data_IF_411844980845
#
_entry.id   IF_411844980845
#
_cell.length_a   1.000
_cell.length_b   1.000
_cell.length_c   1.000
_cell.angle_alpha   90.00
_cell.angle_beta   90.00
_cell.angle_gamma   90.00
#
_symmetry.space_group_name_H-M   'P 1'
#
loop_
_entity.id
_entity.type
_entity.pdbx_description
1 polymer ?
#
# COMPACT_ATOMS: atom_id res chain seq x y z
N UNK A 1 -24.96 -6.64 28.81
CA UNK A 1 -23.78 -5.49 28.08
C UNK A 1 -23.08 -5.84 27.57
N UNK A 2 -23.21 -6.36 25.95
CA UNK A 2 -22.33 -7.14 25.37
C UNK A 2 -21.68 -5.70 24.85
N UNK A 3 -19.92 -5.70 25.08
CA UNK A 3 -19.35 -5.12 24.19
C UNK A 3 -18.77 -5.73 23.16
N UNK A 4 -19.09 -5.74 22.07
CA UNK A 4 -18.09 -6.08 20.61
C UNK A 4 -16.77 -5.57 20.78
N UNK A 5 -16.14 -6.38 21.05
CA UNK A 5 -14.57 -5.84 21.15
C UNK A 5 -14.43 -5.97 19.92
N UNK A 6 -14.15 -4.63 19.24
CA UNK A 6 -13.42 -4.28 18.19
C UNK A 6 -11.87 -4.66 17.95
N UNK A 7 -11.79 -5.67 16.96
CA UNK A 7 -10.07 -6.20 17.13
C UNK A 7 -9.64 -5.61 17.03
N UNK A 8 -8.14 -5.37 17.67
CA UNK A 8 -7.11 -4.76 17.42
C UNK A 8 -6.06 -5.17 16.58
N UNK A 9 -5.51 -4.18 15.93
CA UNK A 9 -4.35 -4.91 15.15
C UNK A 9 -3.32 -5.04 16.26
N UNK A 10 -2.67 -6.19 15.98
CA UNK A 10 -1.45 -6.79 16.81
C UNK A 10 -0.08 -7.20 16.21
N UNK A 11 0.92 -6.81 16.99
CA UNK A 11 2.10 -7.53 16.27
C UNK A 11 2.17 -8.97 16.33
N UNK A 12 3.47 -9.82 15.73
CA UNK A 12 3.89 -11.06 16.54
C UNK A 12 5.56 -10.78 17.37
N UNK A 13 5.38 -10.92 18.09
CA UNK A 13 6.80 -10.50 18.64
C UNK A 13 8.04 -11.88 18.18
N UNK A 14 9.19 -11.83 18.40
CA UNK A 14 10.17 -12.63 17.99
C UNK A 14 9.62 -14.35 18.28
N UNK A 15 9.53 -14.31 19.33
CA UNK A 15 9.44 -15.36 20.05
C UNK A 15 8.23 -16.51 19.42
N UNK A 16 7.14 -15.84 18.33
CA UNK A 16 6.28 -16.21 18.22
C UNK A 16 6.24 -16.61 16.69
N UNK A 17 7.02 -16.56 15.80
CA UNK A 17 7.76 -16.45 14.63
C UNK A 17 8.16 -18.00 14.82
N UNK A 18 7.53 -18.54 13.41
CA UNK A 18 8.15 -20.39 13.45
C UNK A 18 8.38 -20.27 12.33
N UNK A 19 9.54 -20.88 11.84
CA UNK A 19 9.91 -21.65 10.39
C UNK A 19 8.35 -22.38 9.78
N UNK A 20 7.98 -21.66 8.34
CA UNK A 20 6.98 -21.74 7.43
C UNK A 20 5.83 -20.56 7.99
N UNK A 21 6.19 -19.49 9.03
CA UNK A 21 5.02 -18.75 8.81
C UNK A 21 5.12 -17.73 7.96
N UNK A 22 3.55 -17.48 7.05
CA UNK A 22 3.11 -16.49 5.77
C UNK A 22 2.56 -15.51 6.36
N UNK A 23 2.53 -14.44 5.32
CA UNK A 23 1.79 -12.89 5.53
C UNK A 23 1.59 -12.51 4.77
N UNK A 24 0.42 -12.03 4.39
CA UNK A 24 0.36 -11.45 3.00
C UNK A 24 -0.82 -10.29 3.31
N UNK A 25 -0.38 -8.82 2.43
CA UNK A 25 -1.18 -7.74 2.29
C UNK A 25 -1.67 -7.96 0.57
N UNK A 26 -2.76 -7.75 0.09
CA UNK A 26 -3.12 -7.16 -1.51
C UNK A 26 -3.91 -6.50 -0.93
N UNK A 27 -3.96 -5.49 -2.01
CA UNK A 27 -4.43 -4.13 -2.39
C UNK A 27 -4.17 -4.13 -3.88
N UNK A 28 -5.67 -3.50 -4.68
CA UNK A 28 -5.32 -2.74 -6.04
C UNK A 28 -4.94 -1.78 -5.95
N UNK A 29 -3.61 -1.40 -6.60
CA UNK A 29 -3.10 0.08 -6.69
C UNK A 29 -4.18 1.20 -7.42
N UNK A 30 -4.85 2.42 -6.71
CA UNK A 30 -5.71 3.13 -7.58
C UNK A 30 -4.92 3.96 -8.14
N UNK A 31 -5.65 4.82 -8.62
CA UNK A 31 -4.85 6.46 -8.77
C UNK A 31 -4.52 7.40 -7.90
N UNK A 32 -5.70 7.34 -7.00
CA UNK A 32 -5.48 7.99 -5.55
C UNK A 32 -4.03 7.81 -4.70
N UNK A 33 -3.54 6.47 -5.15
CA UNK A 33 -2.45 5.96 -4.59
C UNK A 33 -1.34 6.53 -4.46
N UNK A 34 -1.56 6.56 -6.10
CA UNK A 34 0.09 7.24 -6.95
C UNK A 34 0.02 8.91 -6.44
N UNK A 35 -1.27 9.61 -6.81
CA UNK A 35 -1.30 11.16 -6.10
C UNK A 35 -0.89 11.13 -4.63
N UNK A 36 -1.49 10.12 -3.99
CA UNK A 36 -0.70 10.45 -2.26
C UNK A 36 0.55 10.03 -2.02
N UNK A 37 1.21 9.00 -3.23
CA UNK A 37 2.75 8.89 -2.97
C UNK A 37 3.33 10.14 -3.79
N UNK A 38 3.03 10.69 -4.68
CA UNK A 38 4.38 11.76 -5.29
C UNK A 38 3.75 13.21 -4.13
N UNK A 39 2.96 13.38 -3.50
CA UNK A 39 2.30 14.24 -2.62
C UNK A 39 3.40 14.16 -1.45
N UNK A 40 3.39 13.06 -1.11
CA UNK A 40 4.23 12.94 -0.14
C UNK A 40 5.65 12.18 0.06
N UNK A 41 6.02 11.75 -0.89
CA UNK A 41 7.96 11.57 -1.60
C UNK A 41 8.87 12.93 -2.13
N UNK A 42 8.07 14.03 -2.19
CA UNK A 42 8.25 14.92 -3.22
C UNK A 42 8.17 14.30 -5.02
N UNK A 43 8.38 13.33 -5.10
CA UNK A 43 8.65 12.50 -6.45
C UNK A 43 7.79 12.84 -7.51
N UNK A 44 7.58 14.30 -7.78
CA UNK A 44 6.65 14.82 -8.53
C UNK A 44 6.39 14.32 -10.07
N UNK A 45 7.06 13.09 -10.76
CA UNK A 45 8.00 12.20 -12.07
C UNK A 45 6.24 12.45 -13.02
N UNK A 46 6.68 13.36 -14.38
CA UNK A 46 5.55 13.59 -14.91
C UNK A 46 4.72 12.18 -15.32
N UNK A 47 5.13 11.23 -15.16
CA UNK A 47 4.89 9.92 -15.53
C UNK A 47 3.82 9.27 -14.87
N UNK A 48 3.78 9.73 -13.33
CA UNK A 48 2.89 9.88 -12.83
C UNK A 48 1.59 10.69 -12.25
N UNK A 49 1.22 11.48 -13.01
CA UNK A 49 0.49 13.13 -12.67
C UNK A 49 0.07 13.47 -13.89
N UNK A 50 0.54 13.20 -14.88
CA UNK A 50 0.11 13.50 -15.93
C UNK A 50 -0.12 12.15 -17.53
N UNK A 51 -1.60 12.26 -17.14
CA UNK A 51 -2.26 10.68 -17.78
C UNK A 51 -1.85 10.45 -19.47
N UNK A 52 -1.95 11.94 -20.08
CA UNK A 52 -1.18 11.91 -21.54
C UNK A 52 0.31 11.54 -21.88
N UNK A 53 0.97 12.13 -21.13
CA UNK A 53 2.54 12.12 -20.42
C UNK A 53 2.76 10.67 -19.96
N UNK A 54 1.72 9.52 -19.84
CA UNK A 54 2.10 8.55 -18.76
C UNK A 54 1.47 7.67 -20.47
N UNK A 55 0.97 7.72 -21.10
CA UNK A 55 0.33 6.59 -22.61
C UNK A 55 1.13 7.10 -23.34
N UNK A 56 2.43 7.94 -22.98
CA UNK A 56 3.87 8.42 -24.33
C UNK A 56 5.07 7.33 -23.37
N UNK A 57 5.21 7.11 -22.46
CA UNK A 57 5.85 6.56 -21.45
C UNK A 57 5.66 4.55 -22.16
N UNK A 58 6.79 4.01 -21.91
CA UNK A 58 7.51 3.33 -23.01
C UNK A 58 7.11 2.00 -21.92
N UNK A 59 6.38 2.12 -20.76
CA UNK A 59 6.04 0.51 -19.86
C UNK A 59 4.61 0.31 -20.61
N UNK A 60 4.57 -0.28 -21.75
CA UNK A 60 3.44 -1.23 -21.65
C UNK A 60 3.47 -2.74 -21.47
#
# INVERSE_FOLDING_TARGET
MEHTAQSLIQNRIFDEIQVGDFAQLVRTLRPEDIHLFAAMSGDVNPTHVDTEFARSSQFR
#
